data_IF_734430787037
#
_entry.id   IF_734430787037
#
_cell.length_a   1.000
_cell.length_b   1.000
_cell.length_c   1.000
_cell.angle_alpha   90.00
_cell.angle_beta   90.00
_cell.angle_gamma   90.00
#
_symmetry.space_group_name_H-M   'P 1'
#
loop_
_entity.id
_entity.type
_entity.pdbx_description
1 polymer ?
#
# COMPACT_ATOMS: atom_id res chain seq x y z
N UNK A 1 1.56 -11.58 23.14
CA UNK A 1 1.62 -10.49 22.76
C UNK A 1 1.69 -10.12 23.84
N UNK A 2 3.25 -9.06 23.48
CA UNK A 2 3.65 -8.04 24.52
C UNK A 2 3.03 -6.53 23.78
N UNK A 3 2.24 -6.09 24.71
CA UNK A 3 2.28 -4.51 24.10
C UNK A 3 2.89 -3.16 24.68
N UNK A 4 3.76 -2.55 24.24
CA UNK A 4 3.99 -1.06 24.89
C UNK A 4 3.50 -0.60 24.03
N UNK A 5 3.01 0.89 24.61
CA UNK A 5 2.46 1.57 24.13
C UNK A 5 3.31 2.81 23.49
N UNK A 6 4.53 2.88 23.90
CA UNK A 6 6.05 3.49 23.37
C UNK A 6 6.33 3.05 22.47
N UNK A 7 6.41 1.78 22.09
CA UNK A 7 6.74 1.12 20.83
C UNK A 7 6.75 1.60 19.84
N UNK A 8 7.26 1.95 18.72
CA UNK A 8 6.98 2.55 17.64
C UNK A 8 6.59 2.02 16.61
N UNK A 9 6.74 0.13 16.63
CA UNK A 9 6.20 -0.54 15.92
C UNK A 9 5.56 -1.35 16.44
N UNK A 10 4.06 -0.93 16.29
CA UNK A 10 2.48 -1.71 17.05
C UNK A 10 1.98 -2.47 16.37
N UNK A 11 1.01 -3.27 17.04
CA UNK A 11 0.30 -4.48 16.40
C UNK A 11 0.95 -5.64 15.92
N UNK A 12 2.25 -5.65 16.13
CA UNK A 12 2.94 -6.76 15.26
C UNK A 12 2.43 -7.96 15.55
N UNK A 13 2.44 -9.21 14.56
CA UNK A 13 2.27 -10.64 14.62
C UNK A 13 2.02 -10.97 13.27
N UNK A 14 1.10 -12.19 13.13
CA UNK A 14 1.55 -12.99 11.89
C UNK A 14 2.26 -13.09 10.99
N UNK A 15 3.29 -13.66 11.74
CA UNK A 15 4.79 -13.86 10.92
C UNK A 15 5.01 -14.97 10.43
N UNK A 16 5.87 -15.44 9.54
CA UNK A 16 6.73 -16.79 9.36
C UNK A 16 8.01 -16.49 9.56
N UNK A 17 8.66 -17.61 9.80
CA UNK A 17 10.26 -17.29 9.79
C UNK A 17 10.37 -18.00 8.69
N UNK A 18 12.24 -17.93 8.27
CA UNK A 18 13.00 -18.72 7.16
C UNK A 18 14.12 -18.96 7.89
N UNK A 19 14.49 -19.98 7.84
CA UNK A 19 16.08 -20.44 8.23
C UNK A 19 16.79 -20.44 6.83
N UNK A 20 17.74 -19.84 7.04
CA UNK A 20 18.64 -19.60 5.37
C UNK A 20 20.19 -20.14 5.27
N UNK A 21 20.74 -20.74 4.42
CA UNK A 21 21.40 -21.65 4.08
C UNK A 21 22.52 -21.58 4.64
N UNK A 22 23.19 -19.93 5.45
CA UNK A 22 24.36 -19.32 6.24
C UNK A 22 23.68 -19.77 7.61
N UNK A 23 22.84 -20.50 8.13
CA UNK A 23 22.60 -20.62 9.20
C UNK A 23 21.48 -19.35 10.30
N UNK A 24 21.06 -18.19 9.48
CA UNK A 24 20.79 -17.06 9.72
C UNK A 24 18.94 -17.78 10.23
N UNK A 25 18.41 -17.00 10.64
CA UNK A 25 16.85 -17.24 11.16
C UNK A 25 15.94 -16.05 11.34
N UNK A 26 15.40 -15.72 10.70
CA UNK A 26 14.94 -14.53 10.22
C UNK A 26 12.95 -14.67 10.37
N UNK A 27 12.24 -13.57 11.26
CA UNK A 27 10.74 -13.65 11.32
C UNK A 27 10.57 -12.64 10.47
N UNK A 28 9.99 -12.76 9.36
CA UNK A 28 8.90 -11.74 8.77
C UNK A 28 7.58 -11.51 9.20
N UNK A 29 6.90 -10.85 9.42
CA UNK A 29 5.74 -10.48 10.28
C UNK A 29 5.08 -8.99 9.83
N UNK A 30 3.71 -8.96 10.00
CA UNK A 30 3.43 -7.14 9.78
C UNK A 30 3.72 -6.45 11.11
N UNK A 31 3.21 -5.57 10.82
CA UNK A 31 3.49 -4.56 11.82
C UNK A 31 3.07 -3.17 11.22
N UNK A 32 2.67 -2.46 12.14
CA UNK A 32 1.97 -0.82 11.86
C UNK A 32 2.92 0.04 12.39
N UNK A 33 3.18 1.32 12.07
CA UNK A 33 3.58 2.50 12.04
C UNK A 33 2.82 3.76 12.82
N UNK A 34 2.48 3.67 14.18
CA UNK A 34 0.64 4.62 14.13
C UNK A 34 1.52 5.95 14.07
N UNK A 35 0.73 7.06 14.13
CA UNK A 35 1.15 7.95 15.02
C UNK A 35 0.97 8.46 16.12
N UNK A 36 1.09 8.88 17.14
CA UNK A 36 1.26 9.07 18.84
C UNK A 36 0.48 10.43 18.87
N UNK A 37 -0.03 10.58 19.87
CA UNK A 37 -0.60 9.29 20.75
C UNK A 37 -2.26 8.09 20.18
N UNK A 38 -2.75 8.85 19.50
CA UNK A 38 -3.66 8.09 18.84
C UNK A 38 -3.76 6.71 18.64
N UNK A 39 -2.11 6.54 18.23
CA UNK A 39 -2.24 5.04 17.56
C UNK A 39 -2.98 4.45 16.58
N UNK A 40 -2.70 5.78 15.74
CA UNK A 40 -4.03 5.45 14.30
C UNK A 40 -2.49 5.19 12.98
N UNK A 41 -2.72 3.98 12.64
CA UNK A 41 -1.93 3.83 11.30
C UNK A 41 -2.71 4.02 9.91
N UNK A 42 -1.96 4.55 9.32
CA UNK A 42 -2.53 5.55 7.84
C UNK A 42 -1.93 4.65 6.91
N UNK A 43 -0.88 4.09 7.29
CA UNK A 43 -0.10 3.15 6.32
C UNK A 43 -0.69 2.13 5.44
N UNK A 44 -1.54 1.08 7.18
CA UNK A 44 -2.42 0.13 7.04
C UNK A 44 -1.14 -0.84 7.75
N UNK A 45 -1.02 -1.81 7.23
CA UNK A 45 -0.26 -3.11 7.89
C UNK A 45 0.84 -2.85 6.84
N UNK A 46 2.26 -2.94 7.61
CA UNK A 46 3.39 -3.01 7.15
C UNK A 46 4.34 -4.19 6.93
N UNK A 47 5.42 -4.67 6.33
CA UNK A 47 6.27 -5.93 6.93
C UNK A 47 7.22 -5.13 7.55
N UNK A 48 7.60 -5.89 8.45
CA UNK A 48 9.27 -6.20 9.09
C UNK A 48 9.86 -7.39 9.06
N UNK A 49 11.05 -7.35 9.54
CA UNK A 49 11.64 -8.69 10.01
C UNK A 49 12.12 -8.17 11.33
N UNK A 50 13.02 -9.41 11.92
CA UNK A 50 13.06 -9.83 13.18
C UNK A 50 14.25 -10.91 13.01
N UNK A 51 15.74 -10.73 13.83
CA UNK A 51 16.50 -11.19 13.53
C UNK A 51 16.17 -12.66 14.57
N UNK A 52 16.28 -14.14 14.58
CA UNK A 52 15.40 -14.99 15.28
C UNK A 52 17.23 -15.63 15.47
N UNK A 53 17.04 -16.34 16.89
CA UNK A 53 18.01 -17.90 17.00
C UNK A 53 17.13 -18.87 17.56
N UNK A 54 17.59 -20.25 17.13
CA UNK A 54 16.82 -21.09 17.96
C UNK A 54 17.92 -22.28 19.02
N UNK A 55 16.79 -21.58 20.54
CA UNK A 55 17.67 -21.90 21.88
C UNK A 55 18.09 -23.44 21.70
N UNK A 56 18.73 -23.88 22.57
CA UNK A 56 18.77 -25.21 23.28
C UNK A 56 17.71 -25.89 23.98
N UNK A 57 16.62 -25.57 23.95
CA UNK A 57 15.28 -25.83 24.74
C UNK A 57 14.31 -26.18 23.28
N UNK A 58 14.68 -25.74 22.22
CA UNK A 58 13.84 -25.86 21.36
C UNK A 58 13.13 -24.89 20.79
N UNK A 59 13.16 -23.59 20.82
CA UNK A 59 11.97 -22.83 20.94
C UNK A 59 13.05 -21.20 20.23
N UNK A 60 12.48 -20.55 19.08
CA UNK A 60 12.67 -19.65 18.21
C UNK A 60 12.15 -18.56 19.31
N UNK A 61 13.58 -17.48 19.85
CA UNK A 61 13.42 -16.77 20.19
C UNK A 61 14.08 -15.24 19.50
N UNK A 62 13.64 -13.90 19.23
CA UNK A 62 14.42 -13.08 18.93
C UNK A 62 15.93 -12.94 19.74
N UNK A 63 17.11 -12.49 18.99
CA UNK A 63 18.30 -12.45 18.91
C UNK A 63 18.41 -11.65 19.92
N UNK A 64 17.76 -10.96 20.38
CA UNK A 64 18.22 -10.03 21.16
C UNK A 64 18.03 -10.23 22.66
N UNK A 65 17.25 -11.24 23.16
CA UNK A 65 16.64 -11.37 24.01
C UNK A 65 14.93 -10.93 24.43
N UNK A 66 14.86 -10.07 23.49
CA UNK A 66 13.46 -8.83 23.65
C UNK A 66 12.02 -10.01 23.48
N UNK A 67 11.09 -9.16 23.60
CA UNK A 67 9.60 -9.32 23.03
C UNK A 67 9.13 -8.61 22.31
N UNK A 68 9.74 -7.21 21.67
CA UNK A 68 9.16 -6.35 20.87
C UNK A 68 9.96 -6.50 19.78
N UNK A 69 9.25 -6.14 18.76
CA UNK A 69 9.41 -5.68 16.95
C UNK A 69 10.87 -4.49 17.56
N UNK A 70 11.47 -4.76 16.56
CA UNK A 70 12.70 -3.89 16.58
C UNK A 70 12.59 -3.07 15.20
N UNK A 71 12.77 -1.43 15.23
CA UNK A 71 12.70 -0.75 14.72
C UNK A 71 13.81 -0.92 13.60
N UNK A 72 15.43 -1.04 14.06
CA UNK A 72 16.41 -1.51 13.21
C UNK A 72 16.77 -2.68 13.56
N UNK A 73 17.30 -3.63 12.84
CA UNK A 73 17.82 -5.19 12.74
C UNK A 73 19.01 -5.33 12.72
N UNK A 74 20.10 -5.92 12.37
CA UNK A 74 21.41 -6.52 12.01
C UNK A 74 20.97 -6.59 10.79
N UNK A 75 22.35 -6.03 9.78
CA UNK A 75 22.01 -6.77 8.50
C UNK A 75 21.86 -7.99 8.05
N UNK A 76 21.80 -8.92 7.35
CA UNK A 76 22.29 -10.14 6.74
C UNK A 76 23.58 -10.52 6.35
N UNK A 77 24.07 -11.67 6.72
CA UNK A 77 25.47 -11.80 5.92
C UNK A 77 25.32 -12.47 5.33
N UNK A 78 23.89 -12.51 3.89
CA UNK A 78 23.68 -12.81 2.87
C UNK A 78 24.25 -11.69 2.12
N UNK A 79 24.33 -11.90 1.03
CA UNK A 79 24.94 -10.85 -0.32
C UNK A 79 23.83 -10.23 -0.89
N UNK A 80 24.06 -8.64 -0.85
CA UNK A 80 22.77 -7.76 -1.14
C UNK A 80 22.26 -8.11 -2.89
N UNK A 81 21.36 -8.31 -2.51
CA UNK A 81 20.54 -8.29 -3.75
C UNK A 81 19.77 -6.74 -4.39
N UNK A 82 19.67 -6.49 -5.67
CA UNK A 82 19.70 -5.24 -5.97
C UNK A 82 18.06 -5.62 -5.98
N UNK A 83 17.44 -4.35 -5.25
CA UNK A 83 15.93 -4.37 -5.63
C UNK A 83 15.55 -3.07 -6.54
N UNK A 84 14.70 -3.34 -7.70
CA UNK A 84 14.74 -2.28 -8.25
C UNK A 84 13.22 -1.64 -7.80
N UNK A 85 13.33 -0.22 -7.44
CA UNK A 85 12.47 0.24 -6.54
C UNK A 85 11.39 0.63 -7.87
N UNK A 86 10.34 0.40 -7.54
CA UNK A 86 8.88 1.03 -8.35
C UNK A 86 8.94 1.98 -8.79
N UNK A 87 8.68 2.59 -9.98
CA UNK A 87 8.51 3.73 -10.59
C UNK A 87 7.87 5.24 -10.00
N UNK A 88 8.19 5.99 -9.67
CA UNK A 88 7.48 7.26 -9.29
C UNK A 88 6.86 8.22 -9.75
N UNK A 89 6.55 7.71 -11.37
CA UNK A 89 5.78 8.54 -12.20
C UNK A 89 5.69 7.64 -13.30
N UNK A 90 4.72 7.54 -14.05
CA UNK A 90 3.95 6.64 -15.41
C UNK A 90 3.28 7.59 -15.69
N UNK A 91 3.90 7.85 -17.27
CA UNK A 91 3.44 8.32 -18.38
C UNK A 91 2.03 7.47 -19.02
N UNK A 92 1.69 6.30 -18.28
CA UNK A 92 0.88 5.08 -19.49
C UNK A 92 1.25 5.12 -21.15
N UNK A 93 2.59 5.00 -21.03
CA UNK A 93 2.89 4.83 -22.56
C UNK A 93 3.27 3.38 -23.09
N UNK A 94 3.78 2.08 -21.50
CA UNK A 94 3.40 0.89 -22.11
C UNK A 94 1.63 0.34 -21.73
N UNK A 95 1.39 -0.39 -22.86
CA UNK A 95 0.45 -1.80 -23.18
C UNK A 95 0.00 -2.22 -22.40
N UNK A 96 1.55 -2.67 -21.47
CA UNK A 96 0.68 -3.40 -20.15
C UNK A 96 0.91 -2.11 -18.76
N UNK A 97 -0.31 -2.96 -17.33
CA UNK A 97 -0.28 -2.08 -16.35
C UNK A 97 0.69 -1.78 -15.29
N UNK A 98 1.78 -1.24 -14.74
CA UNK A 98 2.24 -1.78 -13.99
C UNK A 98 1.97 -2.36 -12.93
N UNK A 99 2.82 -3.81 -12.07
CA UNK A 99 2.40 -4.47 -10.93
C UNK A 99 2.36 -3.36 -9.48
N UNK A 100 2.63 -2.10 -9.67
CA UNK A 100 2.51 -1.22 -8.34
C UNK A 100 0.92 -0.72 -8.72
N UNK A 101 -0.13 -1.13 -9.70
CA UNK A 101 -1.72 -0.17 -9.43
C UNK A 101 -2.04 -1.50 -8.98
N UNK A 102 -3.37 -1.32 -8.39
CA UNK A 102 -4.67 -2.09 -7.83
C UNK A 102 -6.10 -1.50 -8.16
N UNK A 103 -6.85 -2.45 -7.87
CA UNK A 103 -8.48 -1.85 -8.01
C UNK A 103 -8.92 -2.90 -6.74
N UNK A 104 -9.72 -1.90 -5.57
CA UNK A 104 -10.89 -2.48 -4.81
C UNK A 104 -11.05 -4.00 -5.49
N UNK A 105 -11.40 -4.65 -5.23
CA UNK A 105 -12.09 -6.18 -5.45
C UNK A 105 -12.29 -6.40 -6.99
N UNK A 106 -11.98 -5.62 -7.72
CA UNK A 106 -12.20 -5.89 -9.21
C UNK A 106 -10.50 -6.03 -9.41
N UNK A 107 -10.37 -6.53 -10.75
CA UNK A 107 -9.18 -6.52 -11.63
C UNK A 107 -9.46 -5.09 -12.20
N UNK A 108 -8.22 -4.37 -12.29
CA UNK A 108 -7.93 -2.92 -13.07
C UNK A 108 -8.20 -3.28 -14.57
N UNK A 109 -7.85 -4.12 -15.10
CA UNK A 109 -7.87 -4.08 -16.49
C UNK A 109 -9.31 -4.26 -16.88
N UNK A 110 -10.16 -4.71 -15.92
CA UNK A 110 -11.96 -4.87 -15.97
C UNK A 110 -12.34 -3.24 -16.54
N UNK A 111 -11.57 -2.15 -16.46
CA UNK A 111 -12.18 -0.54 -16.68
C UNK A 111 -10.99 0.06 -17.07
N UNK A 112 -9.60 -0.39 -16.98
CA UNK A 112 -8.47 0.36 -17.30
C UNK A 112 -7.87 -0.11 -18.79
N UNK A 113 -8.13 0.96 -20.14
CA UNK A 113 -7.61 0.52 -21.00
C UNK A 113 -6.32 1.37 -21.48
N UNK A 114 -5.14 0.98 -21.86
CA UNK A 114 -3.78 1.80 -21.81
C UNK A 114 -3.65 1.71 -23.72
N UNK A 115 -4.25 1.14 -24.57
CA UNK A 115 -3.91 1.08 -26.02
C UNK A 115 -5.10 2.24 -26.60
N UNK A 116 -6.08 2.46 -25.91
CA UNK A 116 -7.61 3.73 -26.49
C UNK A 116 -6.47 4.80 -26.74
N UNK A 117 -5.68 5.28 -26.32
CA UNK A 117 -5.11 6.70 -26.37
C UNK A 117 -3.63 6.48 -25.61
N UNK A 118 -2.59 5.73 -26.58
CA UNK A 118 -1.16 6.20 -26.00
C UNK A 118 -0.73 7.30 -25.18
N UNK A 119 0.14 7.09 -23.73
CA UNK A 119 0.21 8.19 -23.11
C UNK A 119 -0.73 8.29 -22.07
N UNK A 120 -2.28 7.60 -21.41
CA UNK A 120 -2.74 8.00 -20.88
C UNK A 120 -3.38 6.43 -20.59
N UNK A 121 -3.98 6.77 -19.50
CA UNK A 121 -5.07 5.54 -19.01
C UNK A 121 -5.95 5.95 -19.07
N UNK A 122 -6.81 5.10 -20.10
CA UNK A 122 -8.62 5.42 -19.97
C UNK A 122 -9.10 4.88 -19.03
N UNK A 123 -10.17 5.18 -18.06
CA UNK A 123 -10.89 4.38 -17.38
C UNK A 123 -12.05 4.67 -17.52
N UNK A 124 -12.82 3.97 -17.58
CA UNK A 124 -14.35 3.29 -17.44
C UNK A 124 -14.86 3.61 -16.29
N UNK A 125 -15.75 4.88 -16.27
CA UNK A 125 -16.57 4.96 -15.02
C UNK A 125 -17.66 3.78 -15.25
N UNK A 126 -18.39 3.39 -13.53
CA UNK A 126 -18.65 2.34 -13.14
C UNK A 126 -19.88 2.95 -11.72
N UNK A 127 -19.49 1.96 -10.67
CA UNK A 127 -20.38 2.60 -9.87
C UNK A 127 -19.36 3.73 -8.67
N UNK A 128 -20.27 4.25 -7.67
CA UNK A 128 -19.53 5.10 -7.04
C UNK A 128 -18.53 4.86 -6.10
N UNK A 129 -17.57 5.58 -5.84
CA UNK A 129 -16.71 5.65 -4.47
C UNK A 129 -16.81 4.72 -3.38
N UNK A 130 -18.61 4.59 -2.97
CA UNK A 130 -18.93 4.08 -1.96
C UNK A 130 -19.15 2.63 -2.10
N UNK A 131 -18.93 2.02 -3.43
CA UNK A 131 -19.40 0.73 -4.12
C UNK A 131 -18.62 -0.28 -3.29
N UNK A 132 -18.94 -1.49 -2.73
CA UNK A 132 -18.37 -2.89 -2.16
C UNK A 132 -17.83 -3.37 -3.56
N UNK A 133 -18.66 -3.08 -4.57
CA UNK A 133 -18.59 -4.21 -5.88
C UNK A 133 -17.54 -3.41 -7.03
N UNK A 134 -18.22 -2.77 -7.38
CA UNK A 134 -17.63 -1.87 -8.87
C UNK A 134 -16.95 -0.34 -8.82
N UNK A 135 -16.54 0.05 -8.04
CA UNK A 135 -15.81 1.32 -8.39
C UNK A 135 -14.53 1.34 -8.58
N UNK A 136 -14.59 2.14 -9.96
CA UNK A 136 -12.71 1.93 -11.13
C UNK A 136 -12.46 3.03 -10.19
N UNK A 137 -11.64 2.15 -9.38
CA UNK A 137 -10.41 3.21 -8.86
C UNK A 137 -9.27 2.25 -9.04
N UNK A 138 -8.64 2.82 -9.58
CA UNK A 138 -7.02 2.87 -10.04
C UNK A 138 -5.84 3.63 -9.22
N UNK A 139 -5.67 2.70 -8.41
CA UNK A 139 -4.55 3.07 -6.86
C UNK A 139 -3.37 2.74 -6.69
N UNK A 140 -2.28 3.57 -6.04
CA UNK A 140 -1.22 2.83 -5.63
C UNK A 140 -1.31 2.58 -4.32
N UNK A 141 -0.15 2.25 -3.76
CA UNK A 141 -0.06 2.27 -1.92
C UNK A 141 0.84 3.54 -2.09
N UNK A 142 0.21 3.69 -0.54
CA UNK A 142 1.14 4.71 0.06
C UNK A 142 2.11 4.35 0.61
N UNK A 143 3.13 4.43 0.20
CA UNK A 143 4.48 4.22 1.34
C UNK A 143 5.71 4.57 2.43
N UNK A 144 5.48 6.48 2.10
CA UNK A 144 5.27 7.66 3.34
C UNK A 144 4.14 7.79 3.68
N UNK A 145 4.10 8.57 5.40
CA UNK A 145 3.29 9.24 6.19
C UNK A 145 2.79 10.60 5.47
N UNK A 146 4.50 10.85 4.21
CA UNK A 146 4.04 12.38 3.72
C UNK A 146 4.02 11.94 2.22
N UNK A 147 2.76 12.46 1.52
CA UNK A 147 3.04 12.31 -0.12
C UNK A 147 2.56 13.30 -0.67
N UNK A 148 3.34 13.36 -2.28
CA UNK A 148 2.62 14.36 -3.12
C UNK A 148 2.33 13.57 -4.27
N UNK A 149 0.80 13.79 -4.72
CA UNK A 149 0.18 13.08 -6.20
C UNK A 149 -0.28 14.11 -7.07
N UNK A 150 0.21 13.83 -8.26
CA UNK A 150 -0.70 14.47 -9.25
C UNK A 150 -0.40 13.86 -10.17
N UNK A 151 -1.59 14.34 -11.11
CA UNK A 151 -1.93 13.39 -12.35
C UNK A 151 -2.58 14.41 -12.91
N UNK A 152 -2.40 14.42 -14.55
CA UNK A 152 -3.22 15.35 -15.60
C UNK A 152 -4.57 14.40 -15.86
N UNK A 153 -5.92 14.92 -16.34
CA UNK A 153 -7.16 14.42 -16.14
C UNK A 153 -7.79 15.41 -17.72
N UNK A 154 -8.12 14.80 -18.36
CA UNK A 154 -8.58 14.99 -19.57
C UNK A 154 -10.00 14.16 -19.08
N UNK A 155 -10.80 14.87 -19.45
CA UNK A 155 -12.35 14.36 -18.84
C UNK A 155 -13.63 15.57 -18.65
N UNK A 156 -14.47 15.20 -19.14
CA UNK A 156 -15.67 16.33 -19.78
C UNK A 156 -17.05 15.92 -18.83
N UNK A 157 -17.87 15.67 -17.90
CA UNK A 157 -18.56 15.57 -17.12
C UNK A 157 -20.30 16.01 -17.82
N UNK A 158 -20.74 15.30 -18.01
CA UNK A 158 -22.36 15.57 -19.08
C UNK A 158 -23.57 15.70 -17.67
N UNK A 159 -23.03 15.41 -16.48
CA UNK A 159 -24.05 14.97 -15.63
C UNK A 159 -23.48 15.63 -14.11
N UNK A 160 -24.02 15.90 -13.00
CA UNK A 160 -23.76 15.70 -11.58
C UNK A 160 -23.42 14.49 -11.39
N UNK A 161 -23.73 13.35 -11.51
CA UNK A 161 -23.02 12.37 -11.32
C UNK A 161 -21.85 11.39 -12.07
N UNK A 162 -21.32 11.87 -13.06
CA UNK A 162 -20.28 12.24 -13.83
C UNK A 162 -19.09 12.82 -13.06
N UNK A 163 -18.16 12.08 -12.54
CA UNK A 163 -16.68 12.73 -11.52
C UNK A 163 -15.79 11.41 -11.93
N UNK A 164 -14.78 12.20 -11.51
CA UNK A 164 -13.90 11.80 -11.97
C UNK A 164 -12.42 12.70 -11.36
N UNK A 165 -11.45 12.49 -10.69
CA UNK A 165 -10.62 13.05 -10.14
C UNK A 165 -9.00 12.01 -9.40
N UNK A 166 -8.90 13.12 -8.65
CA UNK A 166 -8.01 11.98 -7.24
C UNK A 166 -8.54 11.68 -6.29
N UNK A 167 -8.19 10.27 -5.55
CA UNK A 167 -8.88 10.03 -4.39
C UNK A 167 -7.70 9.29 -3.23
N UNK A 168 -7.57 9.86 -1.96
CA UNK A 168 -7.43 9.00 -0.58
C UNK A 168 -7.69 8.71 -0.56
N UNK A 169 -7.57 6.97 -0.55
CA UNK A 169 -8.77 6.18 -0.62
C UNK A 169 -8.14 5.04 0.70
N UNK A 170 -8.82 4.82 1.95
CA UNK A 170 -8.99 4.24 2.62
C UNK A 170 -9.72 2.93 2.75
N UNK A 171 -11.08 3.04 3.03
CA UNK A 171 -11.81 2.26 2.58
C UNK A 171 -13.61 3.11 1.57
N UNK A 172 -14.60 2.11 1.50
CA UNK A 172 -15.88 2.28 0.63
C UNK A 172 -16.13 3.34 1.73
N UNK A 173 -16.11 3.67 3.15
CA UNK A 173 -16.47 4.76 4.15
C UNK A 173 -15.69 5.90 4.81
N UNK A 174 -14.13 5.58 4.25
CA UNK A 174 -13.31 6.25 4.45
C UNK A 174 -12.31 6.79 3.29
N UNK A 175 -13.09 8.15 2.93
CA UNK A 175 -11.84 8.72 1.40
C UNK A 175 -12.24 10.21 1.65
N UNK A 176 -11.28 10.50 0.74
CA UNK A 176 -11.37 12.05 0.22
C UNK A 176 -10.87 12.20 -1.31
N UNK A 177 -12.16 12.56 -1.65
CA UNK A 177 -12.15 12.86 -3.17
C UNK A 177 -12.13 14.38 -3.79
N UNK A 178 -10.73 14.61 -4.41
CA UNK A 178 -10.68 16.03 -5.17
C UNK A 178 -11.13 15.45 -6.72
N UNK A 179 -12.42 15.95 -6.53
CA UNK A 179 -12.93 15.65 -8.48
C UNK A 179 -13.57 16.97 -9.06
N UNK A 180 -13.20 16.53 -10.45
CA UNK A 180 -14.30 17.26 -11.30
C UNK A 180 -15.69 16.67 -11.57
N UNK A 181 -16.64 17.36 -11.71
CA UNK A 181 -18.35 17.64 -12.16
C UNK A 181 -18.57 18.14 -12.40
N UNK A 182 -19.48 17.74 -13.21
CA UNK A 182 -21.16 18.90 -14.03
C UNK A 182 -21.47 19.74 -13.19
N UNK A 183 -21.44 21.10 -12.73
CA UNK A 183 -22.68 21.87 -12.15
C UNK A 183 -23.28 22.44 -12.75
N UNK A 184 -24.75 22.11 -12.32
CA UNK A 184 -26.38 22.67 -13.08
C UNK A 184 -26.49 24.11 -12.92
N UNK A 185 -25.65 24.49 -12.07
CA UNK A 185 -25.90 26.16 -11.44
C UNK A 185 -25.08 27.05 -11.64
N UNK A 186 -23.92 26.37 -12.24
CA UNK A 186 -22.36 27.39 -12.42
C UNK A 186 -22.43 27.29 -14.41
N UNK A 187 -23.18 27.24 -14.79
CA UNK A 187 -22.66 27.11 -16.21
C UNK A 187 -23.59 28.65 -16.90
#
# INVERSE_FOLDING_TARGET
RYFNPESKLQKSGHGSYVDLPNGETWLVHLTSRPFVPELRCTLGRETAIQRMEWTEDGWLRMKDGGNLAQEFVEESSLPEAPVRPLPSHDDFDSEELGIQYYAPRIDPLSFVDLKARPGWARLRGQESGCSLNKASILARKLTSVQATVGTKLDFTPLSYQHTAGLILYYDNMNFVYLYKYFSETLN
#
